data_IF_330223158267
#
_entry.id   IF_330223158267
#
_cell.length_a   1.000
_cell.length_b   1.000
_cell.length_c   1.000
_cell.angle_alpha   90.00
_cell.angle_beta   90.00
_cell.angle_gamma   90.00
#
_symmetry.space_group_name_H-M   'P 1'
#
loop_
_entity.id
_entity.type
_entity.pdbx_description
1 polymer ?
#
# COMPACT_ATOMS: atom_id res chain seq x y z
N UNK A 1 -16.39 4.11 1.50
CA UNK A 1 -15.43 3.73 1.81
C UNK A 1 -15.00 5.47 2.12
N UNK A 2 -14.45 5.56 3.54
CA UNK A 2 -14.02 7.12 4.26
C UNK A 2 -12.56 7.23 3.86
N UNK A 3 -12.29 8.64 3.35
CA UNK A 3 -10.71 8.16 3.03
C UNK A 3 -10.17 9.31 3.88
N UNK A 4 -9.10 9.27 4.68
CA UNK A 4 -8.44 9.58 5.30
C UNK A 4 -6.69 9.15 6.13
N UNK A 5 -5.50 9.54 6.59
CA UNK A 5 -4.49 9.30 6.61
C UNK A 5 -4.35 8.17 7.96
N UNK A 6 -4.64 6.66 7.46
CA UNK A 6 -4.45 5.65 8.40
C UNK A 6 -3.36 5.74 9.41
N UNK A 7 -1.79 5.84 8.50
CA UNK A 7 -1.13 6.70 9.18
C UNK A 7 -0.71 7.19 9.78
N UNK A 8 -1.73 8.14 10.83
CA UNK A 8 -1.44 9.61 11.22
C UNK A 8 -1.39 8.72 12.94
N UNK A 9 -1.96 7.69 12.99
CA UNK A 9 -1.79 7.08 14.19
C UNK A 9 -0.46 6.44 14.84
N UNK A 10 -0.11 6.32 13.65
CA UNK A 10 1.77 5.08 13.92
C UNK A 10 2.10 5.82 14.90
N UNK A 11 2.77 5.65 15.42
CA UNK A 11 3.96 5.72 16.79
C UNK A 11 4.90 4.70 17.05
N UNK A 12 6.29 5.16 17.98
CA UNK A 12 7.06 3.90 18.27
C UNK A 12 6.43 3.14 18.97
N UNK A 13 5.28 2.59 19.19
CA UNK A 13 4.89 1.96 19.53
C UNK A 13 4.60 0.36 19.18
N UNK A 14 4.15 -0.74 19.61
CA UNK A 14 3.66 -2.08 18.99
C UNK A 14 2.63 -1.91 17.83
N UNK A 15 3.59 -2.10 16.57
CA UNK A 15 3.25 -2.19 15.08
C UNK A 15 1.73 -2.70 15.43
N UNK A 16 1.32 -3.72 16.06
CA UNK A 16 -0.05 -3.91 15.91
C UNK A 16 -0.82 -3.95 16.40
N UNK A 17 -1.06 -2.54 16.64
CA UNK A 17 -1.98 -1.30 17.47
C UNK A 17 -2.41 -0.35 16.78
N UNK A 18 -1.40 -0.74 15.22
CA UNK A 18 -2.04 0.71 14.47
C UNK A 18 -2.95 0.42 13.46
N UNK A 19 -3.73 1.45 13.24
CA UNK A 19 -4.63 1.62 11.94
C UNK A 19 -4.19 0.79 10.37
N UNK A 20 -4.76 0.08 10.09
CA UNK A 20 -4.60 -0.70 9.04
C UNK A 20 -3.58 -1.84 8.80
N UNK A 21 -3.15 -2.06 10.49
CA UNK A 21 -2.11 -3.39 10.62
C UNK A 21 -2.82 -4.38 11.37
N UNK A 22 -2.73 -5.67 10.54
CA UNK A 22 -3.07 -6.90 11.57
C UNK A 22 -2.17 -7.70 11.56
N UNK A 23 -1.82 -8.43 12.89
CA UNK A 23 -0.49 -9.24 13.12
C UNK A 23 -0.88 -10.76 13.38
N UNK A 24 -0.41 -11.91 13.41
CA UNK A 24 -0.30 -13.18 13.64
C UNK A 24 -0.73 -12.81 15.18
N UNK A 25 -1.97 -13.56 15.69
CA UNK A 25 -1.89 -13.20 17.44
C UNK A 25 -1.10 -14.35 18.32
N UNK A 26 -0.02 -15.64 17.05
CA UNK A 26 0.97 -16.59 18.35
C UNK A 26 2.20 -15.68 18.20
N UNK A 27 2.52 -14.92 16.71
CA UNK A 27 4.11 -14.34 16.53
C UNK A 27 4.26 -13.21 16.63
N UNK A 28 2.96 -12.09 16.83
CA UNK A 28 2.83 -10.62 16.83
C UNK A 28 3.36 -10.25 15.17
N UNK A 29 3.67 -11.14 14.41
CA UNK A 29 4.29 -10.21 12.98
C UNK A 29 3.47 -9.84 12.22
N UNK A 30 3.30 -9.27 11.87
CA UNK A 30 2.54 -7.99 10.88
C UNK A 30 2.30 -9.08 9.34
N UNK A 31 1.00 -9.44 9.57
CA UNK A 31 0.44 -10.53 8.42
C UNK A 31 -0.62 -9.69 6.92
N UNK A 32 -1.23 -8.46 7.94
CA UNK A 32 -1.80 -7.80 7.03
C UNK A 32 -1.42 -6.45 7.23
N UNK A 33 -1.52 -5.49 5.80
CA UNK A 33 -1.05 -3.94 5.97
C UNK A 33 -2.19 -3.58 4.91
N UNK A 34 -3.62 -2.93 5.73
CA UNK A 34 -4.73 -2.35 4.97
C UNK A 34 -4.35 -0.57 5.08
N UNK A 35 -3.80 -0.12 3.67
CA UNK A 35 -3.37 1.01 3.42
C UNK A 35 -4.69 1.64 2.52
N UNK A 36 -5.63 1.21 2.07
CA UNK A 36 -6.48 1.18 1.13
C UNK A 36 -7.17 2.79 1.77
N UNK A 37 -7.23 3.92 0.52
CA UNK A 37 -8.02 5.02 0.60
C UNK A 37 -7.34 6.34 1.77
N UNK A 38 -6.24 5.87 2.33
CA UNK A 38 -5.02 6.46 3.01
C UNK A 38 -4.22 7.78 2.65
N UNK A 39 -5.07 8.50 1.75
CA UNK A 39 -4.37 9.43 0.76
C UNK A 39 -2.64 9.58 1.05
N UNK A 40 -2.30 8.53 0.39
CA UNK A 40 -0.61 7.98 0.56
C UNK A 40 -0.58 8.53 -1.42
N UNK A 41 0.77 9.05 -1.73
CA UNK A 41 0.46 9.59 -2.73
C UNK A 41 2.55 9.08 -3.11
N UNK A 42 3.19 9.09 -4.07
CA UNK A 42 4.50 9.07 -4.31
C UNK A 42 4.59 8.09 -5.27
N UNK A 43 6.24 7.32 -5.14
CA UNK A 43 6.48 6.37 -5.97
C UNK A 43 6.91 5.10 -4.67
N UNK A 44 7.57 3.97 -5.21
CA UNK A 44 7.18 2.77 -4.99
C UNK A 44 8.58 3.06 -4.87
N UNK A 45 9.41 3.05 -3.61
CA UNK A 45 10.79 3.01 -3.81
C UNK A 45 11.49 1.39 -3.29
N UNK A 46 12.05 0.90 -3.89
CA UNK A 46 12.98 -0.78 -3.97
C UNK A 46 13.42 -0.62 -2.55
N UNK A 47 13.80 0.58 -2.12
CA UNK A 47 14.53 0.41 -0.99
C UNK A 47 13.55 0.69 0.58
N UNK A 48 12.57 0.75 0.16
CA UNK A 48 11.61 0.77 1.54
C UNK A 48 11.12 -0.21 2.32
N UNK A 49 11.12 0.02 3.41
CA UNK A 49 10.49 -1.06 4.72
C UNK A 49 9.72 -1.75 4.62
N UNK A 50 8.67 -1.66 3.82
CA UNK A 50 7.56 -2.49 3.13
C UNK A 50 8.15 -3.95 2.66
N UNK A 51 9.02 -3.77 1.95
CA UNK A 51 9.52 -5.07 1.83
C UNK A 51 10.59 -6.15 2.95
N UNK A 52 10.17 -5.32 4.00
CA UNK A 52 11.28 -6.16 5.52
C UNK A 52 10.01 -7.00 5.59
N UNK A 53 8.85 -6.66 5.17
CA UNK A 53 7.62 -7.02 6.01
C UNK A 53 7.39 -8.96 5.44
N UNK A 54 8.68 -9.91 5.09
CA UNK A 54 8.39 -11.19 4.35
C UNK A 54 7.32 -11.76 4.74
N UNK A 55 6.84 -11.98 6.22
CA UNK A 55 5.48 -12.71 6.42
C UNK A 55 4.12 -11.92 5.93
N UNK A 56 4.13 -10.82 5.33
CA UNK A 56 2.50 -9.88 4.86
C UNK A 56 2.39 -11.31 3.91
N UNK A 57 0.78 -11.40 4.32
CA UNK A 57 -0.17 -12.04 3.60
C UNK A 57 -0.70 -11.60 2.27
N UNK A 58 -1.75 -10.19 2.98
CA UNK A 58 -2.25 -9.07 2.56
C UNK A 58 -1.72 -7.79 2.66
N UNK A 59 -1.52 -7.43 1.34
CA UNK A 59 -1.42 -5.85 1.25
C UNK A 59 -2.73 -4.97 0.39
N UNK A 60 -3.10 -4.19 1.43
CA UNK A 60 -4.08 -3.01 0.32
C UNK A 60 -3.73 -1.68 0.17
N UNK A 61 -2.94 -1.30 -0.91
CA UNK A 61 -2.67 0.09 -1.10
C UNK A 61 -3.81 0.94 -1.69
N UNK A 62 -5.14 0.30 -2.51
CA UNK A 62 -5.82 0.46 -3.36
C UNK A 62 -6.51 1.98 -3.35
N UNK A 63 -6.78 2.54 -4.21
CA UNK A 63 -7.53 4.07 -3.67
C UNK A 63 -7.32 5.25 -3.04
N UNK A 64 -5.23 5.00 -3.53
CA UNK A 64 -4.14 5.60 -2.86
C UNK A 64 -3.42 6.23 -4.64
N UNK A 65 -2.93 7.67 -4.17
CA UNK A 65 -2.52 8.27 -5.35
C UNK A 65 -1.04 8.23 -5.61
N UNK A 66 -0.39 6.93 -6.28
CA UNK A 66 0.67 6.18 -6.75
C UNK A 66 1.27 6.63 -8.12
N UNK A 67 0.57 7.78 -8.86
CA UNK A 67 0.15 7.88 -10.10
C UNK A 67 1.99 7.98 -10.53
N UNK A 68 2.48 7.27 -11.73
CA UNK A 68 3.39 7.10 -12.00
C UNK A 68 4.54 6.80 -11.57
N UNK A 69 3.99 5.87 -10.45
CA UNK A 69 5.10 5.17 -10.13
C UNK A 69 5.01 3.72 -10.73
N UNK A 70 6.51 3.03 -11.10
CA UNK A 70 6.62 1.74 -11.59
C UNK A 70 6.03 0.60 -10.75
N UNK A 71 5.38 -0.33 -10.61
CA UNK A 71 5.19 -1.37 -10.24
C UNK A 71 7.11 -1.80 -9.39
N UNK A 72 7.20 -2.07 -8.68
CA UNK A 72 8.54 -2.24 -8.00
C UNK A 72 8.78 -4.02 -8.01
N UNK A 73 9.75 -4.40 -8.89
CA UNK A 73 9.88 -6.00 -8.90
C UNK A 73 9.81 -6.66 -7.73
N UNK A 74 10.62 -5.75 -5.96
CA UNK A 74 10.33 -6.62 -5.31
C UNK A 74 8.91 -6.24 -4.89
N UNK A 75 7.92 -6.52 -5.24
CA UNK A 75 6.50 -6.93 -4.71
C UNK A 75 6.53 -8.67 -5.22
N UNK A 76 7.46 -8.52 -5.98
CA UNK A 76 7.43 -10.43 -5.78
C UNK A 76 8.69 -11.31 -5.06
N UNK A 77 9.31 -10.76 -4.31
CA UNK A 77 10.35 -10.89 -2.84
C UNK A 77 9.24 -11.50 -1.73
N UNK A 78 7.73 -10.70 -1.69
CA UNK A 78 7.24 -11.19 -0.69
C UNK A 78 6.99 -12.88 -1.19
N UNK A 79 7.36 -13.68 0.35
CA UNK A 79 6.70 -15.15 -0.28
C UNK A 79 6.00 -15.48 0.48
N UNK A 80 4.83 -15.00 1.30
CA UNK A 80 4.21 -15.35 1.75
C UNK A 80 2.94 -14.50 1.76
N UNK A 81 2.89 -13.49 0.50
CA UNK A 81 1.95 -12.53 -0.36
C UNK A 81 0.91 -13.02 -0.96
N UNK A 82 -0.50 -13.25 -0.57
CA UNK A 82 -1.64 -14.10 -1.27
C UNK A 82 -2.64 -12.90 -1.69
N UNK A 83 -2.34 -11.70 -1.24
CA UNK A 83 -3.58 -10.54 -1.97
C UNK A 83 -2.34 -9.57 -1.93
N UNK A 84 -2.47 -8.91 -3.50
CA UNK A 84 -2.09 -7.72 -3.20
C UNK A 84 -3.02 -6.88 -4.17
N UNK A 85 -3.14 -5.96 -3.27
CA UNK A 85 -4.27 -4.70 -4.20
C UNK A 85 -3.91 -3.38 -4.43
N UNK A 86 -3.67 -2.93 -5.76
CA UNK A 86 -2.85 -1.73 -6.18
C UNK A 86 -3.42 -0.63 -6.83
N UNK A 87 -4.92 -1.22 -6.99
CA UNK A 87 -5.46 -0.34 -7.90
C UNK A 87 -5.84 1.20 -7.70
N UNK A 88 -5.79 2.08 -8.47
CA UNK A 88 -5.89 3.31 -7.75
C UNK A 88 -7.04 4.28 -8.41
N UNK A 89 -7.56 5.25 -7.49
CA UNK A 89 -8.49 5.69 -8.56
C UNK A 89 -7.96 6.78 -9.62
N UNK A 90 -8.48 6.06 -10.58
CA UNK A 90 -8.49 6.51 -11.99
C UNK A 90 -9.27 8.04 -11.92
N UNK A 91 -9.01 9.00 -11.22
CA UNK A 91 -9.34 10.28 -11.63
C UNK A 91 -9.23 9.82 -13.40
N UNK A 92 -10.21 9.69 -14.13
CA UNK A 92 -10.20 9.83 -15.97
C UNK A 92 -9.41 11.35 -15.69
N UNK A 93 -7.93 11.38 -15.88
CA UNK A 93 -6.70 12.61 -16.60
C UNK A 93 -7.62 12.75 -17.72
N UNK A 94 -8.55 13.70 -18.16
CA UNK A 94 -8.80 13.98 -19.57
C UNK A 94 -7.49 14.21 -20.13
N UNK A 95 -6.71 14.79 -19.53
CA UNK A 95 -4.92 14.87 -20.11
C UNK A 95 -4.38 13.56 -20.64
N UNK A 96 -4.81 12.59 -20.16
CA UNK A 96 -4.31 11.43 -21.05
C UNK A 96 -5.40 10.71 -22.44
N UNK A 97 -6.30 11.42 -22.57
CA UNK A 97 -7.08 11.02 -23.52
C UNK A 97 -6.63 12.58 -24.47
N UNK A 98 -6.21 13.68 -23.89
CA UNK A 98 -5.79 14.95 -25.06
C UNK A 98 -4.46 14.37 -25.77
N UNK A 99 -3.69 13.82 -25.38
CA UNK A 99 -2.69 12.95 -25.73
C UNK A 99 -2.41 11.92 -26.91
N UNK A 100 -3.93 11.44 -26.79
CA UNK A 100 -4.44 10.88 -28.57
C UNK A 100 -5.09 11.78 -29.42
N UNK A 101 -5.45 12.89 -29.05
CA UNK A 101 -6.68 13.96 -29.63
C UNK A 101 -5.87 14.86 -30.22
N UNK A 102 -4.65 15.10 -30.13
CA UNK A 102 -3.68 16.40 -30.60
C UNK A 102 -2.32 16.00 -31.04
#
# INVERSE_FOLDING_TARGET
>A
MQSYPRTISWNKSTDCTWDGVHCDETTGQVIELDLSCSQLHGKFYSNSSLFQLFNLKRLDLSYNNFSGSLISPKFGEFSSLTHLLIYQFQVFQVKSLLKYLI
#
